data_IF_644634743855
#
_entry.id   IF_644634743855
#
_cell.length_a   1.000
_cell.length_b   1.000
_cell.length_c   1.000
_cell.angle_alpha   90.00
_cell.angle_beta   90.00
_cell.angle_gamma   90.00
#
_symmetry.space_group_name_H-M   'P 1'
#
loop_
_entity.id
_entity.type
_entity.pdbx_description
1 polymer ?
#
# COMPACT_ATOMS: atom_id res chain seq x y z
N UNK A 1 -2.77 -2.68 20.08
CA UNK A 1 -3.37 -3.15 19.91
C UNK A 1 -3.85 -3.72 18.68
N UNK A 2 -3.83 -5.10 18.22
CA UNK A 2 -4.52 -5.36 16.92
C UNK A 2 -5.87 -4.79 16.89
N UNK A 3 -6.38 -4.16 15.35
CA UNK A 3 -7.89 -3.65 15.59
C UNK A 3 -8.66 -5.03 14.85
N UNK A 4 -7.75 -6.02 14.09
CA UNK A 4 -8.50 -6.89 13.45
C UNK A 4 -8.10 -8.61 13.57
N UNK A 5 -9.01 -9.52 14.09
CA UNK A 5 -8.51 -10.86 14.64
C UNK A 5 -7.69 -11.26 13.32
N UNK A 6 -6.82 -12.54 13.66
CA UNK A 6 -5.93 -12.97 12.95
C UNK A 6 -6.50 -14.03 11.91
N UNK A 7 -5.75 -13.77 10.45
CA UNK A 7 -6.39 -14.18 9.61
C UNK A 7 -5.26 -15.44 9.07
N UNK A 8 -5.21 -16.39 9.31
CA UNK A 8 -4.78 -17.38 8.87
C UNK A 8 -3.95 -17.44 7.39
N UNK A 9 -5.07 -17.69 6.66
CA UNK A 9 -4.45 -17.45 4.88
C UNK A 9 -3.48 -16.25 4.56
N UNK A 10 -4.06 -14.84 5.23
CA UNK A 10 -2.90 -14.03 5.03
C UNK A 10 -1.82 -13.76 5.93
N UNK A 11 -1.95 -14.65 7.05
CA UNK A 11 -0.43 -15.19 7.54
C UNK A 11 0.30 -15.63 7.31
N UNK A 12 -0.30 -16.77 6.53
CA UNK A 12 0.33 -17.76 6.25
C UNK A 12 1.25 -17.25 4.38
N UNK A 13 0.58 -16.25 3.99
CA UNK A 13 1.25 -16.26 2.45
C UNK A 13 2.30 -14.24 2.92
N UNK A 14 1.98 -14.35 4.07
CA UNK A 14 2.99 -13.18 4.85
C UNK A 14 4.58 -14.03 4.77
N UNK A 15 3.71 -15.10 5.97
CA UNK A 15 5.39 -15.83 6.22
C UNK A 15 5.96 -16.45 5.24
N UNK A 16 5.23 -16.88 4.02
CA UNK A 16 5.93 -17.82 3.27
C UNK A 16 6.22 -16.85 1.30
N UNK A 17 5.21 -16.12 1.19
CA UNK A 17 5.44 -15.44 -0.05
C UNK A 17 6.52 -13.91 0.28
N UNK A 18 6.29 -13.21 2.23
CA UNK A 18 6.27 -11.72 1.59
C UNK A 18 7.61 -11.58 2.66
N UNK A 19 7.22 -11.93 3.62
CA UNK A 19 8.85 -12.20 4.61
C UNK A 19 9.43 -13.34 4.64
N UNK A 20 10.04 -14.01 3.80
CA UNK A 20 10.56 -15.34 3.87
C UNK A 20 11.82 -15.04 4.36
N UNK A 21 12.29 -15.78 5.37
CA UNK A 21 13.23 -15.59 5.68
C UNK A 21 13.86 -14.53 6.46
N UNK A 22 13.15 -13.25 6.27
CA UNK A 22 13.59 -11.78 6.68
C UNK A 22 13.74 -11.67 8.49
N UNK A 23 14.81 -11.60 8.31
CA UNK A 23 15.82 -11.43 10.22
C UNK A 23 15.25 -10.41 10.54
N UNK A 24 15.49 -9.02 9.71
CA UNK A 24 15.65 -7.50 9.98
C UNK A 24 14.09 -7.15 9.21
N UNK A 25 14.65 -5.47 9.63
CA UNK A 25 13.31 -4.94 9.54
C UNK A 25 13.22 -3.88 8.24
N UNK A 26 14.83 -4.20 6.99
CA UNK A 26 15.45 -3.99 5.85
C UNK A 26 14.94 -4.96 5.17
N UNK A 27 15.28 -6.02 5.62
CA UNK A 27 14.48 -7.68 4.59
C UNK A 27 13.22 -7.45 4.90
N UNK A 28 12.22 -7.09 5.96
CA UNK A 28 10.93 -7.30 6.10
C UNK A 28 10.58 -5.95 5.31
N UNK A 29 10.99 -4.94 4.62
CA UNK A 29 10.47 -3.94 4.20
C UNK A 29 10.76 -4.22 2.82
N UNK A 30 11.84 -5.16 2.48
CA UNK A 30 11.80 -5.24 1.23
C UNK A 30 10.87 -6.08 0.61
N UNK A 31 10.63 -7.29 1.60
CA UNK A 31 9.98 -8.14 1.12
C UNK A 31 8.51 -7.66 0.66
N UNK A 32 7.91 -6.74 1.81
CA UNK A 32 6.73 -6.17 1.56
C UNK A 32 6.72 -5.38 0.15
N UNK A 33 8.05 -4.55 -0.08
CA UNK A 33 8.27 -3.60 -1.43
C UNK A 33 7.87 -4.46 -2.80
N UNK A 34 8.57 -5.50 -3.00
CA UNK A 34 9.00 -6.91 -3.63
C UNK A 34 7.48 -7.12 -4.34
N UNK A 35 6.77 -7.86 -3.34
CA UNK A 35 5.34 -8.38 -2.87
C UNK A 35 4.48 -7.17 -3.83
N UNK A 36 4.37 -6.28 -3.22
CA UNK A 36 3.34 -5.68 -3.97
C UNK A 36 3.68 -5.17 -5.26
N UNK A 37 5.15 -4.81 -5.58
CA UNK A 37 5.43 -4.24 -6.56
C UNK A 37 5.11 -5.04 -7.80
N UNK A 38 5.56 -6.33 -7.52
CA UNK A 38 5.20 -7.50 -8.69
C UNK A 38 3.19 -7.76 -8.91
N UNK A 39 2.79 -7.98 -7.68
CA UNK A 39 1.63 -8.35 -7.24
C UNK A 39 0.10 -6.74 -8.10
N UNK A 40 0.58 -5.91 -7.91
CA UNK A 40 -0.14 -4.78 -7.93
C UNK A 40 -0.06 -4.47 -9.58
N UNK A 41 -1.20 -4.70 -10.05
CA UNK A 41 -1.33 -4.60 -11.11
C UNK A 41 -1.59 -3.29 -11.76
N UNK A 42 -0.37 -2.37 -12.25
CA UNK A 42 -0.26 -1.03 -12.59
C UNK A 42 -0.63 -0.96 -14.00
N UNK A 43 -1.29 0.38 -14.34
CA UNK A 43 -1.85 1.59 -13.57
C UNK A 43 -3.73 1.21 -12.91
N UNK A 44 -3.74 1.29 -11.91
CA UNK A 44 -5.33 1.36 -11.76
C UNK A 44 -5.90 2.70 -11.08
N UNK A 45 -7.17 3.10 -11.40
CA UNK A 45 -7.47 3.69 -10.39
C UNK A 45 -8.08 3.75 -9.19
N UNK A 46 -7.91 4.66 -8.09
CA UNK A 46 -7.96 4.90 -6.63
C UNK A 46 -8.35 5.84 -5.86
N UNK A 47 -9.47 5.68 -5.02
CA UNK A 47 -9.40 7.10 -4.01
C UNK A 47 -8.28 7.17 -3.04
N UNK A 48 -7.62 8.41 -3.42
CA UNK A 48 -6.74 9.20 -2.19
C UNK A 48 -7.21 9.61 -1.09
N UNK A 49 -6.84 9.19 0.26
CA UNK A 49 -8.13 9.77 1.29
C UNK A 49 -6.67 10.51 2.38
N UNK A 50 -6.34 11.63 2.18
CA UNK A 50 -5.92 12.99 3.04
C UNK A 50 -6.01 13.05 4.40
N UNK A 51 -5.48 12.27 5.47
CA UNK A 51 -5.84 13.05 6.69
C UNK A 51 -5.10 14.09 6.90
N UNK A 52 -5.49 15.00 6.66
CA UNK A 52 -5.12 16.54 7.06
C UNK A 52 -4.96 16.88 8.16
N UNK A 53 -3.87 17.11 8.82
CA UNK A 53 -3.19 17.19 10.09
C UNK A 53 -4.08 18.60 10.76
N UNK A 54 -4.87 19.33 10.20
CA UNK A 54 -5.61 20.31 10.70
C UNK A 54 -7.09 20.01 9.83
N UNK A 55 -7.52 19.30 9.17
CA UNK A 55 -8.95 19.27 8.53
C UNK A 55 -9.09 18.10 9.43
N UNK A 56 -10.78 18.40 9.67
CA UNK A 56 -11.63 18.11 10.14
C UNK A 56 -12.33 16.59 9.49
N UNK A 57 -12.12 17.17 8.36
CA UNK A 57 -12.73 16.03 7.23
C UNK A 57 -12.41 15.56 6.13
N UNK A 58 -11.95 14.47 6.08
CA UNK A 58 -10.92 13.23 5.10
C UNK A 58 -11.52 14.17 3.56
N UNK A 59 -10.01 14.66 2.73
CA UNK A 59 -10.18 14.63 1.77
C UNK A 59 -9.94 13.94 0.61
N UNK A 60 -10.84 13.25 0.08
CA UNK A 60 -11.15 12.03 -0.69
C UNK A 60 -10.52 12.83 -2.23
N UNK A 61 -9.72 12.09 -2.82
CA UNK A 61 -9.69 12.55 -4.31
C UNK A 61 -9.51 11.18 -5.21
N UNK A 62 -10.08 11.38 -6.73
CA UNK A 62 -9.74 10.27 -7.21
C UNK A 62 -8.07 10.44 -8.11
N UNK A 63 -7.56 9.37 -8.05
CA UNK A 63 -6.24 9.62 -8.39
C UNK A 63 -5.96 8.05 -9.57
N UNK A 64 -4.67 8.18 -10.05
CA UNK A 64 -4.53 7.07 -10.95
C UNK A 64 -3.35 6.88 -10.32
N UNK A 65 -3.06 5.50 -10.01
CA UNK A 65 -2.01 4.83 -9.36
C UNK A 65 -1.08 4.14 -10.09
N UNK A 66 -0.09 4.92 -10.14
CA UNK A 66 1.56 4.47 -11.45
C UNK A 66 2.23 3.19 -11.03
N UNK A 67 2.55 3.34 -9.82
CA UNK A 67 3.33 2.16 -9.64
C UNK A 67 4.25 2.18 -8.22
N UNK A 68 4.39 1.63 -7.69
CA UNK A 68 5.57 1.60 -6.35
C UNK A 68 6.34 2.65 -6.51
N UNK A 69 6.46 3.69 -5.23
CA UNK A 69 7.56 5.11 -5.26
C UNK A 69 8.37 3.75 -4.78
N UNK A 70 10.12 4.87 -5.70
CA UNK A 70 11.41 3.95 -5.39
C UNK A 70 11.55 3.22 -3.74
N UNK A 71 12.50 2.12 -3.79
CA UNK A 71 12.48 1.60 -2.72
C UNK A 71 13.14 2.29 -1.43
N UNK A 72 14.35 3.32 -2.04
CA UNK A 72 14.41 3.91 -0.80
C UNK A 72 13.48 5.13 0.03
N UNK A 73 12.42 5.02 -0.57
CA UNK A 73 11.11 6.19 0.17
C UNK A 73 10.26 4.73 1.20
N UNK A 74 10.51 3.35 0.70
CA UNK A 74 9.52 2.74 1.11
C UNK A 74 10.57 1.57 2.40
N UNK A 75 11.46 1.97 2.84
CA UNK A 75 11.96 1.09 3.96
C UNK A 75 11.06 1.53 5.28
N UNK A 76 10.44 2.47 5.26
CA UNK A 76 9.09 2.42 6.77
C UNK A 76 7.88 2.58 6.39
N UNK A 77 7.15 2.64 5.47
CA UNK A 77 6.03 2.51 5.30
C UNK A 77 6.07 2.33 3.38
N UNK A 78 5.02 1.72 2.73
CA UNK A 78 4.90 1.30 1.70
C UNK A 78 4.30 2.92 1.10
N UNK A 79 4.69 3.54 -0.12
CA UNK A 79 3.95 4.08 -1.47
C UNK A 79 4.29 3.80 -2.51
N UNK A 80 3.04 4.74 -3.21
CA UNK A 80 3.42 4.59 -4.57
C UNK A 80 3.21 6.39 -5.07
N UNK A 81 3.11 5.99 -6.54
CA UNK A 81 3.55 7.22 -7.22
C UNK A 81 1.88 7.45 -7.71
N UNK A 82 1.38 8.34 -7.59
CA UNK A 82 0.03 8.76 -8.03
C UNK A 82 -0.02 9.87 -8.71
N UNK A 83 -1.52 10.09 -9.80
CA UNK A 83 -1.67 11.35 -10.40
C UNK A 83 -2.94 11.97 -10.75
N UNK A 84 -3.58 12.76 -10.84
CA UNK A 84 -4.85 13.70 -10.80
C UNK A 84 -5.52 13.01 -12.63
N UNK A 85 -6.12 12.15 -12.66
CA UNK A 85 -6.93 11.98 -14.26
C UNK A 85 -7.38 13.38 -14.76
N UNK A 86 -7.41 14.37 -14.61
CA UNK A 86 -7.76 15.57 -15.08
C UNK A 86 -6.68 16.03 -15.61
N UNK A 87 -5.23 16.01 -15.01
CA UNK A 87 -4.02 16.57 -15.99
C UNK A 87 -4.38 17.86 -16.28
N UNK A 88 -4.27 18.95 -15.38
CA UNK A 88 -3.40 20.42 -15.18
C UNK A 88 -2.46 20.39 -14.82
N UNK A 89 -1.93 19.17 -13.97
CA UNK A 89 -0.55 19.19 -13.86
C UNK A 89 0.17 18.00 -13.65
N UNK A 90 1.26 18.00 -14.73
CA UNK A 90 2.31 16.97 -14.40
C UNK A 90 2.58 16.28 -13.32
N UNK A 91 2.36 16.94 -12.31
CA UNK A 91 2.79 16.53 -11.10
C UNK A 91 2.50 14.84 -10.30
N UNK A 92 3.27 14.43 -10.13
CA UNK A 92 3.66 13.32 -9.49
C UNK A 92 3.79 13.20 -8.24
N UNK A 93 3.06 12.76 -7.59
CA UNK A 93 2.54 12.57 -5.88
C UNK A 93 2.66 11.23 -5.34
N UNK A 94 3.95 11.51 -4.52
CA UNK A 94 3.59 10.20 -3.94
C UNK A 94 2.53 9.99 -2.23
N UNK A 95 2.14 9.02 -2.42
CA UNK A 95 0.75 8.70 -1.47
C UNK A 95 1.36 7.07 -1.02
N UNK A 96 1.06 7.54 0.57
CA UNK A 96 1.16 6.19 1.34
C UNK A 96 0.19 5.10 0.70
N UNK A 97 0.74 3.60 0.65
CA UNK A 97 -0.96 3.00 0.20
C UNK A 97 -1.67 2.71 1.22
N UNK A 98 -1.26 2.88 2.24
CA UNK A 98 -2.67 2.83 3.52
C UNK A 98 -3.51 4.07 3.14
N UNK A 99 -3.22 4.92 2.30
CA UNK A 99 -4.53 6.17 2.37
C UNK A 99 -4.89 5.91 0.84
N UNK A 100 -4.53 4.63 0.01
CA UNK A 100 -5.19 4.02 -1.10
C UNK A 100 -6.49 3.17 -1.46
N UNK A 101 -7.44 3.29 -1.89
CA UNK A 101 -8.83 2.49 -2.03
C UNK A 101 -8.91 2.13 -3.34
N UNK A 102 -8.24 1.23 -4.01
CA UNK A 102 -8.70 0.77 -5.19
C UNK A 102 -10.25 1.04 -5.80
N UNK A 103 -10.47 1.28 -6.90
CA UNK A 103 -11.36 1.52 -7.75
C UNK A 103 -11.71 0.40 -8.97
N UNK A 104 -12.24 -0.54 -8.93
CA UNK A 104 -12.38 -2.35 -9.99
C UNK A 104 -11.26 -2.15 -10.22
N UNK A 105 -10.03 -2.73 -9.38
CA UNK A 105 -8.85 -3.27 -9.64
C UNK A 105 -9.19 -4.48 -9.42
N UNK A 106 -8.36 -5.80 -10.29
CA UNK A 106 -8.59 -7.09 -10.38
C UNK A 106 -8.35 -7.88 -8.90
N UNK A 107 -8.37 -8.88 -8.65
CA UNK A 107 -8.51 -9.83 -7.39
C UNK A 107 -7.29 -10.04 -7.14
N UNK A 108 -6.25 -9.93 -7.64
CA UNK A 108 -4.94 -10.14 -7.35
C UNK A 108 -4.12 -8.73 -6.48
N UNK A 109 -4.45 -7.50 -7.30
CA UNK A 109 -4.08 -5.87 -6.78
C UNK A 109 -5.47 -5.53 -5.22
N UNK A 110 -6.63 -6.58 -5.83
CA UNK A 110 -7.00 -6.17 -3.96
C UNK A 110 -7.19 -6.99 -3.00
N UNK A 111 -6.27 -8.28 -3.21
CA UNK A 111 -6.06 -8.66 -2.40
C UNK A 111 -4.78 -8.55 -1.32
N UNK A 112 -3.13 -7.73 -2.61
CA UNK A 112 -2.29 -7.13 -2.39
C UNK A 112 -2.73 -6.03 -1.13
N UNK A 113 -3.47 -5.50 -1.43
CA UNK A 113 -4.10 -4.04 -0.76
C UNK A 113 -4.53 -4.52 0.31
N UNK A 114 -5.48 -5.41 0.41
CA UNK A 114 -5.95 -6.36 1.30
C UNK A 114 -5.07 -6.69 2.95
N UNK A 115 -3.92 -7.36 2.46
CA UNK A 115 -2.78 -8.21 3.15
C UNK A 115 -2.17 -6.76 3.51
N UNK A 116 -1.82 -5.39 3.00
CA UNK A 116 -0.98 -4.55 3.41
C UNK A 116 -1.83 -4.16 4.77
N UNK A 117 -3.28 -3.93 4.22
CA UNK A 117 -3.99 -2.98 5.25
C UNK A 117 -4.28 -4.08 6.22
N UNK A 118 -4.21 -5.50 6.55
CA UNK A 118 -4.25 -6.32 7.24
C UNK A 118 -3.02 -6.29 8.35
N UNK A 119 -1.88 -6.27 7.81
CA UNK A 119 -0.21 -5.84 8.29
C UNK A 119 -0.59 -4.63 9.36
N UNK A 120 -0.70 -3.86 8.96
CA UNK A 120 -0.84 -2.10 9.45
C UNK A 120 -1.90 -2.99 10.72
N UNK A 121 -3.16 -3.05 10.44
CA UNK A 121 -4.53 -3.32 10.72
C UNK A 121 -3.74 -4.11 12.61
N UNK A 122 -3.14 -5.24 12.21
CA UNK A 122 -2.59 -6.48 13.58
C UNK A 122 -1.35 -5.32 14.04
N UNK A 123 -1.38 -4.20 13.40
CA UNK A 123 -0.02 -3.42 14.20
C UNK A 123 1.58 -3.88 13.81
N UNK A 124 1.42 -4.64 13.02
CA UNK A 124 2.94 -5.04 12.57
C UNK A 124 3.95 -4.18 12.34
N UNK A 125 5.38 -4.45 12.33
CA UNK A 125 6.02 -3.40 11.64
C UNK A 125 7.45 -4.27 11.00
N UNK A 126 7.98 -3.50 10.95
CA UNK A 126 9.14 -3.97 9.54
C UNK A 126 10.06 -4.01 10.93
#
# INVERSE_FOLDING_TARGET
MPSVELDKTREHRIETEIIVDAEDKEERAMGWYYYLDDTLNFPFMAKWTKKGRKSTSPQEKQVEVLGMAPDDECEKDMFVEVVYPDGKDEDVFTARLSEIEAIDADDETQEALADWQYWLARGYKF
#
